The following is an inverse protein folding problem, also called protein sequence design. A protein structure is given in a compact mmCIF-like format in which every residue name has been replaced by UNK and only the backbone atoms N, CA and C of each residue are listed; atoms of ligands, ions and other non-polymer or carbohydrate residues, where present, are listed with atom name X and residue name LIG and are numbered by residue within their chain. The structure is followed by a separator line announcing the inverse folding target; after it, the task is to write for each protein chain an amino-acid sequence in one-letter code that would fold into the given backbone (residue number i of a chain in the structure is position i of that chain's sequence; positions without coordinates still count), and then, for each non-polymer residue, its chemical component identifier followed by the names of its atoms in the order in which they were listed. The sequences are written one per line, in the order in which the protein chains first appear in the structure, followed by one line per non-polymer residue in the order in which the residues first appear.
data_IF_964114873798
#
_entry.id   IF_964114873798
#
_cell.length_a   1.000
_cell.length_b   1.000
_cell.length_c   1.000
_cell.angle_alpha   90.00
_cell.angle_beta   90.00
_cell.angle_gamma   90.00
#
_symmetry.space_group_name_H-M   'P 1'
#
loop_
_entity.id
_entity.type
_entity.pdbx_description
1 polymer ?
#
# COMPACT_ATOMS: atom_id res chain seq x y z
N UNK A 1 -35.39 13.33 37.28
CA UNK A 1 -35.25 12.90 35.87
C UNK A 1 -33.53 12.41 35.77
N UNK A 2 -33.31 10.94 35.80
CA UNK A 2 -31.90 10.67 35.72
C UNK A 2 -31.70 10.75 34.29
N UNK A 3 -30.63 11.78 33.59
CA UNK A 3 -30.26 12.14 32.52
C UNK A 3 -29.36 10.85 31.84
N UNK A 4 -30.00 9.86 31.18
CA UNK A 4 -29.53 8.99 30.01
C UNK A 4 -28.74 9.45 29.23
N UNK A 5 -27.58 9.63 29.51
CA UNK A 5 -26.08 10.21 28.38
C UNK A 5 -26.27 8.64 27.72
N UNK A 6 -26.96 9.12 26.54
CA UNK A 6 -27.11 8.16 24.96
C UNK A 6 -25.18 8.27 24.78
N UNK A 7 -24.35 7.43 24.88
CA UNK A 7 -22.91 7.45 24.84
C UNK A 7 -23.10 7.32 23.59
N UNK A 8 -23.01 8.23 21.97
CA UNK A 8 -23.54 7.95 20.64
C UNK A 8 -22.79 6.85 20.33
N UNK A 9 -23.68 6.14 19.66
CA UNK A 9 -23.33 4.78 18.72
C UNK A 9 -22.11 4.62 18.08
N UNK A 10 -20.72 3.94 18.97
CA UNK A 10 -19.03 3.98 18.36
C UNK A 10 -19.13 3.89 16.83
N UNK A 11 -19.30 5.06 16.29
CA UNK A 11 -19.42 5.16 14.80
C UNK A 11 -18.18 4.51 14.13
N UNK A 12 -18.39 3.53 13.24
CA UNK A 12 -17.32 2.76 12.80
C UNK A 12 -16.50 3.53 12.50
N UNK A 13 -15.11 2.92 12.46
CA UNK A 13 -13.23 3.45 12.48
C UNK A 13 -13.21 4.09 10.52
N UNK A 14 -13.78 4.57 10.11
CA UNK A 14 -13.72 4.79 8.27
C UNK A 14 -12.56 5.77 7.96
N UNK A 15 -11.95 6.35 9.16
CA UNK A 15 -10.40 7.53 9.36
C UNK A 15 -9.44 6.35 8.66
N UNK A 16 -9.15 5.04 9.30
CA UNK A 16 -8.44 4.25 9.25
C UNK A 16 -9.01 3.27 7.61
N UNK A 17 -10.08 3.22 6.75
CA UNK A 17 -10.16 3.07 6.09
C UNK A 17 -10.15 3.81 5.02
N UNK A 18 -10.31 5.05 5.31
CA UNK A 18 -10.36 6.14 4.24
C UNK A 18 -8.73 6.61 4.11
N UNK A 19 -7.89 6.22 4.72
CA UNK A 19 -6.53 6.29 5.04
C UNK A 19 -5.83 5.24 3.71
N UNK A 20 -6.01 3.87 3.72
CA UNK A 20 -5.55 2.71 3.06
C UNK A 20 -6.05 2.87 1.54
N UNK A 21 -7.46 3.48 1.53
CA UNK A 21 -8.10 3.84 0.06
C UNK A 21 -7.51 4.77 -0.84
N UNK A 22 -7.32 5.69 0.17
CA UNK A 22 -6.57 7.09 -0.57
C UNK A 22 -5.25 6.25 -1.20
N UNK A 23 -4.52 6.03 0.15
CA UNK A 23 -3.00 5.33 -0.46
C UNK A 23 -2.84 4.09 -1.55
N UNK A 24 -4.27 3.26 -1.43
CA UNK A 24 -4.23 2.60 -2.23
C UNK A 24 -4.14 2.64 -4.11
N UNK A 25 -4.97 4.04 -3.84
CA UNK A 25 -4.83 4.66 -5.43
C UNK A 25 -3.47 5.08 -5.78
N UNK A 26 -2.71 5.84 -4.68
CA UNK A 26 -2.13 6.87 -5.00
C UNK A 26 -0.83 5.26 -4.99
N UNK A 27 -0.59 4.16 -4.65
CA UNK A 27 0.53 2.86 -5.07
C UNK A 27 -0.27 2.53 -6.42
N UNK A 28 -1.56 2.62 -6.79
CA UNK A 28 -1.85 1.75 -7.75
C UNK A 28 -1.27 2.89 -9.00
N UNK A 29 -0.98 4.19 -9.20
CA UNK A 29 -0.53 5.67 -9.84
C UNK A 29 0.56 5.41 -9.87
N UNK A 30 1.54 4.88 -8.53
CA UNK A 30 2.88 4.50 -8.55
C UNK A 30 3.36 3.81 -9.49
N UNK A 31 2.41 2.25 -9.07
CA UNK A 31 3.25 1.22 -9.74
C UNK A 31 2.89 1.28 -10.65
N UNK A 32 1.57 1.40 -11.47
CA UNK A 32 1.04 0.88 -12.99
C UNK A 32 2.19 2.29 -14.10
N UNK A 33 2.56 3.41 -13.54
CA UNK A 33 3.49 4.17 -13.89
C UNK A 33 5.24 3.71 -14.04
N UNK A 34 5.66 2.74 -12.68
CA UNK A 34 7.19 2.35 -13.12
C UNK A 34 6.86 1.27 -14.12
N UNK A 35 5.54 0.74 -14.27
CA UNK A 35 5.34 -0.02 -14.84
C UNK A 35 5.32 -0.23 -16.07
N UNK A 36 5.20 1.26 -16.90
CA UNK A 36 4.93 1.85 -18.09
C UNK A 36 6.20 2.23 -18.33
N UNK A 37 6.97 2.92 -17.19
CA UNK A 37 8.57 2.78 -17.21
C UNK A 37 9.12 1.70 -17.84
N UNK A 38 9.22 1.04 -17.12
CA UNK A 38 9.72 -0.63 -17.39
C UNK A 38 9.75 -1.14 -18.71
N UNK A 39 8.31 -1.42 -19.04
CA UNK A 39 7.58 -1.33 -20.53
C UNK A 39 8.43 -0.89 -21.60
N UNK A 40 8.69 0.57 -21.43
CA UNK A 40 9.05 1.35 -21.93
C UNK A 40 11.06 1.17 -22.52
N UNK A 41 11.77 0.67 -21.69
CA UNK A 41 12.97 0.10 -21.20
C UNK A 41 13.06 -0.58 -22.10
N UNK A 42 12.21 -1.76 -22.58
CA UNK A 42 12.08 -3.10 -23.08
C UNK A 42 11.45 -2.61 -24.83
N UNK A 43 11.27 -1.27 -25.01
CA UNK A 43 10.65 -0.92 -26.42
C UNK A 43 12.13 0.10 -26.72
N UNK A 44 12.68 0.80 -25.58
CA UNK A 44 13.81 1.46 -25.83
C UNK A 44 15.00 1.37 -24.73
N UNK A 45 16.24 0.82 -25.48
CA UNK A 45 16.72 -0.02 -23.76
C UNK A 45 17.58 1.35 -24.13
N UNK A 46 17.94 2.59 -24.38
CA UNK A 46 18.52 3.57 -24.09
C UNK A 46 18.27 4.64 -22.48
N UNK A 47 16.75 4.08 -22.28
CA UNK A 47 16.26 4.57 -21.40
C UNK A 47 16.21 4.08 -19.75
N UNK A 48 17.29 2.84 -20.23
CA UNK A 48 18.19 2.77 -18.93
C UNK A 48 19.46 3.43 -18.17
N UNK A 49 19.73 4.60 -19.36
CA UNK A 49 20.70 5.21 -18.97
C UNK A 49 22.26 5.03 -18.26
N UNK A 50 22.36 3.64 -18.98
CA UNK A 50 23.53 2.57 -18.52
C UNK A 50 23.86 2.87 -16.81
N UNK A 51 22.85 3.24 -15.62
CA UNK A 51 22.68 3.59 -14.73
C UNK A 51 22.59 2.33 -14.17
N UNK A 52 23.07 1.91 -13.11
CA UNK A 52 22.58 0.31 -12.19
C UNK A 52 21.10 1.19 -11.34
N UNK A 53 21.05 2.36 -11.53
CA UNK A 53 19.76 2.37 -10.10
C UNK A 53 18.52 2.63 -11.12
N UNK A 54 18.82 3.47 -12.67
CA UNK A 54 17.25 2.86 -13.31
C UNK A 54 17.12 1.70 -14.53
N UNK A 55 17.98 0.90 -13.95
CA UNK A 55 17.68 -0.31 -14.85
C UNK A 55 16.55 -1.53 -14.53
N UNK A 56 16.11 -1.72 -15.66
CA UNK A 56 15.24 -3.03 -15.85
C UNK A 56 14.97 -3.63 -14.79
N UNK A 57 16.28 -4.46 -14.95
CA UNK A 57 16.40 -5.88 -13.86
C UNK A 57 16.14 -5.54 -12.11
N UNK A 58 16.53 -3.75 -11.93
CA UNK A 58 16.15 -3.20 -10.35
C UNK A 58 14.44 -2.56 -10.27
N UNK A 59 14.19 -1.94 -11.49
CA UNK A 59 12.93 -1.42 -11.81
C UNK A 59 11.88 -2.02 -11.87
N UNK A 60 12.26 -3.08 -12.22
CA UNK A 60 10.96 -4.84 -12.30
C UNK A 60 10.62 -5.28 -10.74
N UNK A 61 11.53 -5.43 -10.05
CA UNK A 61 11.04 -5.66 -8.72
C UNK A 61 10.03 -4.45 -8.17
N UNK A 62 10.37 -3.23 -8.20
CA UNK A 62 9.79 -1.82 -7.80
C UNK A 62 8.37 -2.22 -8.42
N UNK A 63 8.39 -2.36 -9.63
CA UNK A 63 6.82 -2.14 -9.93
C UNK A 63 5.87 -3.30 -9.29
N UNK A 64 6.66 -4.48 -9.53
CA UNK A 64 5.81 -5.65 -9.06
C UNK A 64 5.20 -5.16 -7.19
N UNK A 65 6.32 -5.04 -6.50
CA UNK A 65 6.13 -4.82 -4.93
C UNK A 65 5.05 -3.53 -4.93
N UNK A 66 5.23 -2.86 -5.54
CA UNK A 66 4.09 -1.43 -5.70
C UNK A 66 2.87 -1.58 -6.01
N UNK A 67 2.82 -2.42 -7.01
CA UNK A 67 1.20 -2.86 -7.39
C UNK A 67 0.77 -4.12 -6.77
N UNK A 68 1.55 -5.30 -6.25
CA UNK A 68 0.91 -6.55 -4.97
C UNK A 68 0.78 -5.94 -4.05
N UNK A 69 1.82 -5.31 -3.43
CA UNK A 69 1.86 -5.01 -1.95
C UNK A 69 1.32 -3.58 -1.87
N UNK A 70 1.51 -2.45 -2.34
CA UNK A 70 1.28 -1.22 -2.13
C UNK A 70 -0.20 -1.03 -3.07
N UNK A 71 -0.40 -1.06 -4.11
CA UNK A 71 -1.66 -1.01 -4.41
C UNK A 71 -2.80 -2.20 -3.71
N UNK A 72 -2.25 -3.24 -4.13
CA UNK A 72 -3.19 -4.39 -3.76
C UNK A 72 -3.24 -5.09 -2.10
N UNK A 73 -1.91 -4.41 -1.47
CA UNK A 73 -2.24 -4.74 -0.15
C UNK A 73 -2.82 -3.51 0.16
N UNK A 74 -2.72 -2.16 0.45
CA UNK A 74 -4.00 -0.95 0.29
C UNK A 74 -4.58 -1.48 0.33
N UNK A 75 -4.98 -1.84 -1.04
CA UNK A 75 -6.87 -2.23 -1.12
C UNK A 75 -7.57 -3.03 -0.15
N UNK A 76 -7.01 -4.42 0.15
CA UNK A 76 -7.21 -5.36 1.01
C UNK A 76 -7.11 -5.16 2.63
N UNK A 77 -6.44 -3.88 3.00
CA UNK A 77 -6.71 -3.34 3.97
C UNK A 77 -7.92 -2.67 4.34
N UNK A 78 -8.32 -1.92 3.32
CA UNK A 78 -8.87 -0.93 3.00
C UNK A 78 -10.25 -1.47 2.96
N UNK A 79 -10.80 -2.77 2.27
CA UNK A 79 -11.69 -3.72 1.76
C UNK A 79 -11.97 -4.36 3.38
N UNK A 80 -11.45 -5.07 3.58
CA UNK A 80 -11.19 -5.99 5.33
C UNK A 80 -11.72 -5.23 5.82
N UNK A 81 -10.67 -3.75 6.67
CA UNK A 81 -11.19 -2.89 7.56
C UNK A 81 -12.53 -2.64 7.69
N UNK A 82 -13.59 -2.43 6.41
CA UNK A 82 -14.51 -1.80 6.06
C UNK A 82 -15.60 -3.09 5.91
N UNK A 83 -15.19 -4.30 5.88
CA UNK A 83 -16.00 -5.61 5.54
C UNK A 83 -16.30 -5.93 7.05
N UNK A 84 -15.24 -6.20 8.05
CA UNK A 84 -15.21 -6.71 8.97
C UNK A 84 -16.45 -5.72 10.09
N UNK A 85 -16.35 -4.32 9.50
CA UNK A 85 -16.83 -3.99 10.53
C UNK A 85 -18.21 -3.88 10.69
N UNK A 86 -18.56 -4.36 9.12
CA UNK A 86 -20.47 -3.49 8.58
C UNK A 86 -20.62 -5.70 8.71
N UNK A 87 -19.95 -5.92 8.73
CA UNK A 87 -20.38 -7.83 8.78
C UNK A 87 -20.93 -8.12 9.92
N UNK A 88 -19.91 -7.76 11.36
CA UNK A 88 -19.96 -8.19 12.47
C UNK A 88 -20.89 -7.53 13.26
N UNK A 89 -21.36 -5.84 12.73
CA UNK A 89 -21.38 -4.66 13.18
C UNK A 89 -21.10 -3.99 14.52
N UNK A 90 -19.50 -3.91 14.25
CA UNK A 90 -18.89 -3.66 15.44
C UNK A 90 -17.83 -3.01 14.76
N UNK A 91 -17.34 -2.16 15.84
CA UNK A 91 -16.25 -1.67 15.73
C UNK A 91 -14.93 -1.92 15.23
N UNK A 92 -13.75 -1.77 14.91
CA UNK A 92 -12.40 -2.29 14.95
C UNK A 92 -11.74 -2.16 16.45
N UNK A 93 -11.30 -3.47 17.07
CA UNK A 93 -10.97 -3.41 18.43
C UNK A 93 -10.01 -2.87 18.69
N UNK A 94 -9.26 -1.89 18.11
CA UNK A 94 -8.49 -0.76 18.74
C UNK A 94 -7.82 0.04 17.23
N UNK A 95 -8.19 0.67 17.24
CA UNK A 95 -7.53 2.04 16.81
C UNK A 95 -6.53 2.76 16.56
N UNK A 96 -5.13 2.26 17.80
CA UNK A 96 -4.13 2.00 17.86
C UNK A 96 -3.66 1.10 17.21
N UNK A 97 -3.68 -0.36 17.19
CA UNK A 97 -3.60 -1.41 16.22
C UNK A 97 -4.07 -0.91 14.75
N UNK A 98 -5.22 -0.54 14.65
CA UNK A 98 -5.09 0.07 13.23
C UNK A 98 -4.33 0.94 12.61
N UNK A 99 -4.28 1.94 13.22
CA UNK A 99 -2.78 2.81 12.84
C UNK A 99 -1.65 2.50 12.80
N UNK A 100 -0.98 1.38 13.41
CA UNK A 100 0.05 1.02 13.76
C UNK A 100 0.40 0.13 12.20
N UNK A 101 -0.57 -0.68 11.99
CA UNK A 101 -0.60 -1.24 10.80
C UNK A 101 -0.66 -0.55 9.28
N UNK A 102 -1.51 0.47 9.73
CA UNK A 102 -1.39 1.58 8.34
C UNK A 102 0.09 2.27 8.47
N UNK A 103 0.81 2.61 8.90
CA UNK A 103 1.82 3.48 9.21
C UNK A 103 3.13 2.01 8.54
N UNK A 104 3.25 1.14 9.42
CA UNK A 104 3.91 -0.17 9.62
C UNK A 104 3.70 -0.48 7.88
N UNK A 105 2.69 -0.75 6.95
CA UNK A 105 2.47 -0.91 6.22
C UNK A 105 3.09 -0.13 4.98
N UNK A 106 2.72 1.36 4.82
CA UNK A 106 3.74 2.20 4.27
C UNK A 106 4.74 2.42 4.63
N UNK A 107 5.62 2.33 5.94
CA UNK A 107 7.08 2.39 6.17
C UNK A 107 7.53 0.76 5.40
N UNK A 108 6.87 -0.56 5.26
CA UNK A 108 7.48 -1.19 4.59
C UNK A 108 7.34 -1.55 3.42
N UNK A 109 6.33 -0.74 2.42
CA UNK A 109 6.20 -0.51 1.12
C UNK A 109 7.91 0.48 0.83
N UNK A 110 7.57 1.61 1.01
CA UNK A 110 8.60 2.69 0.91
C UNK A 110 9.91 1.80 1.30
N UNK A 111 10.03 1.07 2.27
CA UNK A 111 11.80 0.56 2.38
C UNK A 111 11.77 -0.38 1.53
N UNK A 112 11.01 -1.20 0.99
CA UNK A 112 10.94 -2.24 -0.37
C UNK A 112 11.62 -1.54 -1.32
N UNK A 113 11.01 -0.57 -1.74
CA UNK A 113 10.86 -0.25 -3.30
C UNK A 113 12.63 0.94 -3.00
N UNK A 114 12.76 1.62 -2.09
CA UNK A 114 14.63 2.22 -1.86
C UNK A 114 15.28 0.98 -1.61
N UNK A 115 15.36 -0.57 -1.26
CA UNK A 115 15.98 -1.29 -1.07
C UNK A 115 16.19 -2.28 -2.58
N UNK A 116 14.88 -2.26 -3.04
CA UNK A 116 15.36 -2.57 -4.92
C UNK A 116 16.24 -2.18 -5.35
N UNK A 117 15.65 -0.03 -5.59
CA UNK A 117 16.34 0.54 -6.35
C UNK A 117 18.18 0.41 -6.23
N UNK A 118 18.44 0.39 -4.98
CA UNK A 118 19.87 0.17 -4.26
C UNK A 118 20.20 -1.45 -4.33
N UNK A 119 19.70 -1.94 -5.25
CA UNK A 119 19.56 -3.41 -5.64
C UNK A 119 19.78 -4.56 -4.14
N UNK A 120 19.37 -4.46 -3.27
CA UNK A 120 19.22 -5.46 -2.00
C UNK A 120 18.21 -6.73 -2.36
N UNK A 121 17.69 -7.65 -3.11
CA UNK A 121 17.35 -8.47 -3.35
C UNK A 121 17.87 -10.05 -3.19
N UNK A 122 16.59 -10.55 -2.81
CA UNK A 122 16.68 -12.34 -2.58
C UNK A 122 16.72 -13.35 -4.02
N UNK A 123 16.53 -12.62 -4.64
CA UNK A 123 16.31 -13.03 -6.49
C UNK A 123 15.20 -13.66 -6.70
N UNK A 124 13.93 -13.80 -5.13
CA UNK A 124 13.06 -15.08 -5.26
C UNK A 124 12.14 -13.94 -5.56
N UNK A 125 10.95 -14.48 -7.02
CA UNK A 125 9.67 -13.32 -6.75
C UNK A 125 8.41 -13.23 -5.78
N UNK A 126 8.36 -12.82 -5.09
CA UNK A 126 7.60 -12.18 -4.54
C UNK A 126 8.07 -12.54 -2.95
#
# INVERSE_FOLDING_TARGET
MAVTTYSGAEQYNFDIVKKFAVMSLVWAVIGMFVGVYIASELAWPFLNFDSPYFSFGRFRPVHTTSVIFGFGGSALFATSYYVVQRTCQTRLISDGMASFTFWGWMAIIILADISYVLGYTQSRKY
#
